data_IF_038997746973
#
_entry.id   IF_038997746973
#
_cell.length_a   1.000
_cell.length_b   1.000
_cell.length_c   1.000
_cell.angle_alpha   90.00
_cell.angle_beta   90.00
_cell.angle_gamma   90.00
#
_symmetry.space_group_name_H-M   'P 1'
#
loop_
_entity.id
_entity.type
_entity.pdbx_description
1 polymer ?
#
# COMPACT_ATOMS: atom_id res chain seq x y z
N UNK A 1 -6.48 -18.33 -25.61
CA UNK A 1 -7.60 -19.27 -25.74
C UNK A 1 -7.84 -19.84 -24.23
N UNK A 2 -8.49 -18.98 -23.12
CA UNK A 2 -8.41 -19.49 -22.05
C UNK A 2 -9.36 -20.43 -21.16
N UNK A 3 -9.48 -21.68 -21.54
CA UNK A 3 -10.26 -22.72 -20.76
C UNK A 3 -10.23 -22.27 -19.39
N UNK A 4 -10.96 -21.35 -18.70
CA UNK A 4 -11.32 -21.30 -17.15
C UNK A 4 -12.16 -23.00 -17.04
N UNK A 5 -11.52 -23.72 -15.84
CA UNK A 5 -11.66 -24.45 -15.01
C UNK A 5 -12.20 -23.95 -14.40
N UNK A 6 -13.66 -23.11 -14.32
CA UNK A 6 -14.28 -22.94 -13.11
C UNK A 6 -15.37 -24.00 -12.38
N UNK A 7 -14.94 -24.84 -11.56
CA UNK A 7 -15.78 -25.49 -10.69
C UNK A 7 -17.34 -24.83 -10.64
N UNK A 8 -17.89 -25.60 -11.60
CA UNK A 8 -19.35 -24.96 -11.53
C UNK A 8 -20.28 -25.88 -10.51
N UNK A 9 -19.93 -25.34 -9.46
CA UNK A 9 -21.28 -26.34 -8.02
C UNK A 9 -22.45 -26.44 -8.37
N UNK A 10 -22.77 -25.62 -9.36
CA UNK A 10 -24.38 -26.15 -9.40
C UNK A 10 -24.66 -27.22 -10.10
N UNK A 11 -23.31 -27.54 -11.13
CA UNK A 11 -23.82 -29.02 -11.86
C UNK A 11 -23.67 -30.57 -10.56
N UNK A 12 -23.15 -29.73 -9.23
CA UNK A 12 -23.26 -30.68 -8.24
C UNK A 12 -24.46 -30.94 -7.84
N UNK A 13 -25.02 -29.92 -7.71
CA UNK A 13 -26.34 -30.22 -7.15
C UNK A 13 -27.96 -30.75 -8.56
N UNK A 14 -27.26 -30.53 -9.22
CA UNK A 14 -28.13 -31.01 -10.12
C UNK A 14 -27.57 -32.40 -10.58
N UNK A 15 -26.46 -32.95 -10.49
CA UNK A 15 -26.35 -34.16 -11.16
C UNK A 15 -26.62 -35.03 -9.63
N UNK A 16 -26.56 -34.45 -8.04
CA UNK A 16 -26.93 -35.53 -7.19
C UNK A 16 -28.57 -35.95 -7.42
N UNK A 17 -29.46 -35.21 -8.29
CA UNK A 17 -30.74 -35.31 -8.38
C UNK A 17 -31.02 -36.39 -9.13
N UNK A 18 -30.19 -36.55 -10.28
CA UNK A 18 -30.42 -37.72 -11.32
C UNK A 18 -29.58 -39.19 -11.22
N UNK A 19 -28.99 -39.24 -10.40
CA UNK A 19 -27.84 -40.31 -10.14
C UNK A 19 -28.27 -40.99 -8.28
N UNK A 20 -29.37 -41.02 -7.56
CA UNK A 20 -29.11 -41.50 -6.05
C UNK A 20 -28.52 -43.14 -6.24
N UNK A 21 -28.32 -43.53 -6.85
CA UNK A 21 -27.72 -44.98 -6.23
C UNK A 21 -26.17 -45.17 -6.58
N UNK A 22 -25.45 -44.26 -7.43
CA UNK A 22 -24.05 -43.82 -7.12
C UNK A 22 -23.23 -43.21 -5.57
N UNK A 23 -22.42 -44.06 -4.92
CA UNK A 23 -21.76 -43.99 -3.66
C UNK A 23 -20.94 -41.91 -4.05
N UNK A 24 -20.88 -41.33 -2.88
CA UNK A 24 -20.36 -40.41 -2.96
C UNK A 24 -18.81 -40.39 -3.88
N UNK A 25 -18.20 -41.84 -3.36
CA UNK A 25 -16.91 -42.10 -3.77
C UNK A 25 -16.52 -42.64 -5.45
N UNK A 26 -17.99 -43.13 -5.97
CA UNK A 26 -18.23 -43.48 -7.52
C UNK A 26 -18.18 -41.95 -8.01
N UNK A 27 -19.21 -41.04 -7.44
CA UNK A 27 -18.98 -39.83 -8.15
C UNK A 27 -17.80 -39.03 -7.97
N UNK A 28 -17.01 -38.84 -6.85
CA UNK A 28 -15.67 -38.12 -6.94
C UNK A 28 -14.56 -38.65 -8.01
N UNK A 29 -14.77 -39.86 -8.30
CA UNK A 29 -14.07 -40.75 -9.20
C UNK A 29 -14.46 -40.00 -10.55
N UNK A 30 -15.87 -39.24 -11.33
CA UNK A 30 -16.51 -39.56 -12.48
C UNK A 30 -16.27 -37.97 -12.84
N UNK A 31 -16.15 -36.77 -11.59
CA UNK A 31 -15.99 -35.62 -11.49
C UNK A 31 -14.75 -34.82 -11.80
N UNK A 32 -13.92 -36.08 -11.09
CA UNK A 32 -12.58 -34.85 -10.72
C UNK A 32 -11.63 -36.49 -10.71
N UNK A 33 -11.26 -36.65 -11.66
CA UNK A 33 -10.12 -37.91 -11.85
C UNK A 33 -8.86 -37.64 -11.29
N UNK A 34 -8.62 -36.33 -11.68
CA UNK A 34 -7.33 -35.85 -11.06
C UNK A 34 -6.93 -35.41 -9.76
N UNK A 35 -7.79 -35.48 -8.94
CA UNK A 35 -8.07 -35.24 -7.62
C UNK A 35 -7.48 -36.76 -6.47
N UNK A 36 -8.16 -37.53 -7.05
CA UNK A 36 -7.86 -39.14 -6.87
C UNK A 36 -6.72 -39.45 -7.01
N UNK A 37 -6.04 -38.66 -8.04
CA UNK A 37 -4.73 -39.22 -8.15
C UNK A 37 -3.98 -38.74 -7.46
N UNK A 38 -4.15 -37.80 -6.43
CA UNK A 38 -3.57 -37.34 -5.35
C UNK A 38 -2.96 -37.96 -4.46
N UNK A 39 -3.16 -38.94 -3.95
CA UNK A 39 -2.93 -39.79 -3.12
C UNK A 39 -1.87 -41.00 -3.42
N UNK A 40 -1.19 -41.57 -2.18
CA UNK A 40 0.57 -41.19 -2.27
C UNK A 40 1.48 -41.42 -3.29
N UNK A 41 1.98 -40.25 -3.48
CA UNK A 41 3.30 -40.88 -4.57
C UNK A 41 4.38 -41.28 -3.67
N UNK A 42 4.32 -41.72 -2.67
CA UNK A 42 5.32 -43.09 -2.74
C UNK A 42 5.19 -44.78 -2.69
N UNK A 43 6.12 -45.01 -3.55
CA UNK A 43 5.67 -46.52 -3.98
C UNK A 43 6.02 -48.10 -2.69
N UNK A 44 6.29 -47.07 -1.10
CA UNK A 44 7.01 -48.07 -0.32
C UNK A 44 5.86 -47.84 0.44
N UNK A 45 5.06 -46.39 0.79
CA UNK A 45 4.26 -46.50 2.24
C UNK A 45 2.87 -46.47 1.90
N UNK A 46 2.34 -47.52 0.98
CA UNK A 46 0.89 -47.67 1.21
C UNK A 46 0.62 -48.75 2.38
N UNK A 47 -0.06 -48.12 3.52
CA UNK A 47 -0.08 -48.41 4.62
C UNK A 47 -2.06 -48.48 3.64
N UNK A 48 -2.48 -49.84 3.19
CA UNK A 48 -3.66 -49.51 3.20
C UNK A 48 -4.49 -49.79 4.25
N UNK A 49 -4.98 -49.33 4.43
CA UNK A 49 -5.81 -48.68 5.66
C UNK A 49 -7.03 -49.81 6.32
N UNK A 50 -6.13 -50.38 7.37
CA UNK A 50 -7.01 -51.87 7.34
C UNK A 50 -8.34 -51.01 7.85
N UNK A 51 -8.91 -50.51 7.60
CA UNK A 51 -10.13 -49.92 8.13
C UNK A 51 -11.42 -51.13 7.74
N UNK A 52 -12.27 -51.14 8.54
CA UNK A 52 -13.50 -51.37 8.24
C UNK A 52 -14.54 -50.72 7.48
N UNK A 53 -15.75 -51.50 7.24
CA UNK A 53 -16.52 -50.81 6.11
C UNK A 53 -17.24 -49.59 7.34
N UNK A 54 -17.44 -50.08 8.30
CA UNK A 54 -18.02 -48.31 8.96
C UNK A 54 -16.87 -47.00 8.86
N UNK A 55 -15.18 -47.39 9.20
CA UNK A 55 -14.17 -46.33 9.02
C UNK A 55 -14.26 -45.99 8.08
N UNK A 56 -14.74 -47.00 6.76
CA UNK A 56 -14.10 -46.43 5.24
C UNK A 56 -15.17 -45.59 5.11
N UNK A 57 -16.67 -45.59 5.40
CA UNK A 57 -17.67 -45.12 5.17
C UNK A 57 -17.49 -43.44 6.07
N UNK A 58 -17.30 -43.37 7.54
CA UNK A 58 -16.89 -42.53 7.67
C UNK A 58 -15.74 -41.24 7.15
N UNK A 59 -15.01 -41.99 6.64
CA UNK A 59 -13.78 -41.08 6.28
C UNK A 59 -14.20 -40.72 4.61
N UNK A 60 -14.73 -41.61 4.19
CA UNK A 60 -15.60 -41.61 2.96
C UNK A 60 -16.80 -39.88 2.96
N UNK A 61 -17.33 -40.45 3.88
CA UNK A 61 -18.46 -38.85 4.06
C UNK A 61 -18.00 -37.73 4.64
N UNK A 62 -17.41 -38.39 6.08
CA UNK A 62 -16.72 -36.46 7.00
C UNK A 62 -15.24 -36.20 6.70
N UNK A 63 -14.16 -36.61 6.37
CA UNK A 63 -12.98 -36.50 6.26
C UNK A 63 -12.94 -35.96 4.63
N UNK A 64 -13.06 -37.13 3.97
CA UNK A 64 -13.46 -36.00 2.23
C UNK A 64 -14.40 -34.73 2.05
N UNK A 65 -15.44 -34.94 2.64
CA UNK A 65 -16.03 -33.74 2.94
C UNK A 65 -15.18 -32.40 3.49
N UNK A 66 -15.05 -32.46 4.50
CA UNK A 66 -13.82 -31.34 5.61
C UNK A 66 -12.56 -31.15 4.26
N UNK A 67 -12.02 -32.02 3.92
CA UNK A 67 -10.83 -32.04 2.90
C UNK A 67 -11.29 -30.72 1.37
N UNK A 68 -12.42 -31.51 1.14
CA UNK A 68 -12.97 -30.43 0.18
C UNK A 68 -13.43 -29.00 0.40
N UNK A 69 -14.05 -28.66 1.52
CA UNK A 69 -14.39 -27.72 2.65
C UNK A 69 -12.62 -26.91 2.22
N UNK A 70 -11.75 -27.34 3.06
CA UNK A 70 -10.38 -26.84 2.66
C UNK A 70 -9.98 -26.51 1.54
N UNK A 71 -10.07 -27.22 0.34
CA UNK A 71 -9.87 -27.05 -0.90
C UNK A 71 -10.45 -25.70 -0.94
N UNK A 72 -11.59 -25.95 -1.10
CA UNK A 72 -12.18 -24.34 -1.56
C UNK A 72 -11.85 -23.24 -0.75
N UNK A 73 -11.71 -23.60 0.71
CA UNK A 73 -11.66 -21.95 1.55
C UNK A 73 -10.00 -21.69 1.11
N UNK A 74 -9.00 -23.00 1.24
CA UNK A 74 -7.59 -21.73 0.20
C UNK A 74 -7.83 -22.12 -1.03
N UNK A 75 -8.83 -22.14 -2.23
CA UNK A 75 -9.36 -21.33 -3.28
C UNK A 75 -9.34 -20.13 -3.32
N UNK A 76 -10.25 -19.25 -2.20
CA UNK A 76 -11.13 -18.18 -2.25
C UNK A 76 -10.14 -17.36 -1.42
N UNK A 77 -8.67 -17.80 -0.67
CA UNK A 77 -7.42 -17.22 -0.21
C UNK A 77 -7.73 -16.05 -0.94
N UNK A 78 -7.09 -14.73 -0.41
CA UNK A 78 -6.58 -13.57 -1.39
C UNK A 78 -5.45 -12.87 0.02
N UNK A 79 -4.40 -12.35 -0.97
CA UNK A 79 -3.09 -11.46 -0.23
C UNK A 79 -3.94 -11.06 1.13
N UNK A 80 -5.00 -10.07 1.16
CA UNK A 80 -5.69 -9.48 2.28
C UNK A 80 -6.74 -10.58 3.29
N UNK A 81 -6.33 -11.47 3.05
CA UNK A 81 -7.03 -12.58 4.26
C UNK A 81 -6.52 -12.35 5.25
N UNK A 82 -7.64 -12.71 6.46
CA UNK A 82 -6.93 -11.94 7.89
C UNK A 82 -6.04 -12.96 8.25
N UNK A 83 -4.47 -12.91 9.37
CA UNK A 83 -4.11 -13.94 9.96
C UNK A 83 -4.88 -14.93 10.52
N UNK A 84 -5.93 -14.37 11.43
CA UNK A 84 -6.53 -15.96 12.29
C UNK A 84 -7.27 -16.50 11.47
N UNK A 85 -7.59 -16.45 10.01
CA UNK A 85 -8.03 -17.21 8.58
C UNK A 85 -6.91 -17.97 8.44
N UNK A 86 -5.79 -17.22 8.05
CA UNK A 86 -4.51 -17.76 7.94
C UNK A 86 -4.20 -19.30 8.40
N UNK A 87 -4.24 -18.83 9.95
CA UNK A 87 -3.82 -19.78 10.85
C UNK A 87 -4.69 -21.35 11.13
N UNK A 88 -5.98 -20.63 11.14
CA UNK A 88 -7.15 -22.23 11.29
C UNK A 88 -7.05 -22.80 9.82
N UNK A 89 -6.75 -22.18 9.08
CA UNK A 89 -6.53 -23.04 7.60
C UNK A 89 -4.78 -23.69 7.42
N UNK A 90 -3.96 -23.20 8.47
CA UNK A 90 -2.63 -23.99 8.32
C UNK A 90 -3.05 -25.10 9.54
N UNK A 91 -3.68 -24.94 10.56
CA UNK A 91 -4.30 -26.00 11.17
C UNK A 91 -5.04 -27.19 10.50
N UNK A 92 -6.28 -26.61 9.22
CA UNK A 92 -7.03 -27.78 8.97
C UNK A 92 -6.01 -28.57 8.07
N UNK A 93 -4.80 -28.09 7.30
CA UNK A 93 -3.85 -28.37 6.75
C UNK A 93 -3.21 -29.74 7.11
N UNK A 94 -2.70 -29.44 8.50
CA UNK A 94 -2.25 -30.46 8.96
C UNK A 94 -2.66 -31.45 9.42
N UNK A 95 -4.40 -31.10 9.95
CA UNK A 95 -5.09 -32.03 10.15
C UNK A 95 -5.56 -33.23 9.68
N UNK A 96 -5.52 -32.37 8.44
CA UNK A 96 -5.74 -33.21 6.82
C UNK A 96 -4.32 -34.14 6.53
N UNK A 97 -3.24 -33.66 6.61
CA UNK A 97 -1.89 -34.61 6.36
C UNK A 97 -1.62 -35.70 7.49
N UNK A 98 -2.17 -35.80 8.36
CA UNK A 98 -2.41 -36.41 9.40
C UNK A 98 -3.35 -37.30 9.31
N UNK A 99 -4.27 -37.49 8.70
CA UNK A 99 -5.62 -38.12 7.63
C UNK A 99 -4.94 -38.81 6.73
N UNK A 100 -3.23 -38.51 6.06
CA UNK A 100 -3.20 -38.92 5.03
C UNK A 100 -3.22 -38.38 3.70
N UNK A 101 -4.07 -36.97 3.77
CA UNK A 101 -4.26 -36.35 2.94
C UNK A 101 -3.22 -35.17 2.03
N UNK A 102 -3.02 -35.31 0.93
CA UNK A 102 -1.65 -34.37 0.04
C UNK A 102 -2.45 -33.31 0.06
N UNK A 103 -1.37 -32.35 0.53
CA UNK A 103 -2.08 -31.08 1.09
C UNK A 103 -1.01 -30.37 0.27
N UNK A 104 -0.15 -31.13 -0.80
CA UNK A 104 1.59 -30.14 -1.20
C UNK A 104 0.45 -28.81 -2.43
N UNK A 105 -0.84 -29.28 -2.72
CA UNK A 105 -1.36 -27.86 -3.88
C UNK A 105 -1.97 -26.93 -2.85
N UNK A 106 -2.27 -26.95 -1.75
CA UNK A 106 -2.25 -26.05 -0.66
C UNK A 106 -1.39 -25.84 -0.02
N UNK A 107 -0.79 -25.95 0.38
CA UNK A 107 0.97 -25.22 0.73
C UNK A 107 1.69 -24.41 -0.58
N UNK A 108 1.21 -25.01 -1.97
CA UNK A 108 1.92 -24.13 -3.10
C UNK A 108 0.92 -23.00 -3.10
N UNK A 109 -0.21 -22.95 -3.05
CA UNK A 109 -1.18 -21.85 -3.52
C UNK A 109 -0.84 -20.63 -2.13
N UNK A 110 -0.79 -21.35 -0.74
CA UNK A 110 -0.04 -20.47 0.19
C UNK A 110 0.82 -19.65 -0.21
N UNK A 111 1.97 -20.39 -0.23
CA UNK A 111 3.27 -20.20 -0.63
C UNK A 111 3.26 -18.83 -1.57
N UNK A 112 2.44 -19.18 -2.77
CA UNK A 112 2.23 -18.09 -3.64
C UNK A 112 1.17 -16.55 -3.12
N UNK A 113 0.80 -16.90 -2.10
CA UNK A 113 -0.12 -15.84 -1.71
C UNK A 113 1.28 -14.72 -0.93
N UNK A 114 1.91 -15.50 0.10
CA UNK A 114 3.40 -14.94 0.39
C UNK A 114 3.96 -14.14 -0.43
N UNK A 115 4.61 -14.76 -1.62
CA UNK A 115 5.00 -14.11 -2.44
C UNK A 115 4.08 -12.83 -2.81
N UNK A 116 3.13 -12.80 -3.48
CA UNK A 116 2.29 -11.84 -4.13
C UNK A 116 2.23 -10.43 -2.64
N UNK A 117 2.25 -11.17 -1.34
CA UNK A 117 2.21 -10.53 0.07
C UNK A 117 3.70 -9.61 0.00
N UNK A 118 4.99 -10.34 -0.29
CA UNK A 118 6.00 -9.76 -0.55
C UNK A 118 6.40 -8.01 -1.61
N UNK A 119 5.38 -8.96 -2.70
CA UNK A 119 5.68 -8.15 -4.06
C UNK A 119 4.72 -6.81 -3.48
N UNK A 120 3.74 -6.85 -2.95
CA UNK A 120 3.22 -5.40 -2.74
C UNK A 120 3.51 -4.96 -1.42
N UNK A 121 4.44 -5.13 -0.73
CA UNK A 121 5.09 -4.81 0.80
C UNK A 121 6.44 -3.99 -0.30
N UNK A 122 6.75 -4.53 -0.88
CA UNK A 122 8.24 -3.98 -1.40
C UNK A 122 7.45 -2.75 -1.94
N UNK A 123 6.80 -3.01 -2.87
CA UNK A 123 6.24 -1.80 -3.86
C UNK A 123 5.73 -0.66 -2.60
N UNK A 124 4.72 -0.60 -1.52
CA UNK A 124 4.51 0.33 -0.26
C UNK A 124 5.85 0.56 -0.10
N UNK A 125 6.90 -0.01 0.30
CA UNK A 125 8.07 0.88 0.71
C UNK A 125 9.00 1.68 0.06
N UNK A 126 8.63 1.57 -1.36
CA UNK A 126 9.06 1.87 -2.45
C UNK A 126 8.19 3.38 -2.58
N UNK A 127 6.93 3.77 -2.22
CA UNK A 127 6.01 4.88 -2.46
C UNK A 127 6.77 5.27 -1.08
N UNK A 128 6.56 4.71 -0.14
CA UNK A 128 7.12 5.14 1.14
C UNK A 128 8.32 6.47 0.90
N UNK A 129 9.10 6.17 0.57
CA UNK A 129 10.19 5.82 0.22
C UNK A 129 10.78 7.56 -0.63
N UNK A 130 9.89 7.32 -1.87
CA UNK A 130 9.57 8.27 -2.81
C UNK A 130 9.00 9.49 -2.08
N UNK A 131 7.93 9.35 -0.92
CA UNK A 131 7.16 10.26 -0.12
C UNK A 131 8.14 10.80 0.93
N UNK A 132 9.31 10.19 1.32
CA UNK A 132 10.20 11.06 2.34
C UNK A 132 10.85 11.90 1.64
N UNK A 133 11.47 11.13 0.29
CA UNK A 133 12.27 12.41 -0.45
C UNK A 133 11.53 13.59 -0.87
N UNK A 134 9.98 13.40 -0.98
CA UNK A 134 9.06 14.46 -1.11
C UNK A 134 9.24 15.89 -0.18
N UNK A 135 9.13 14.79 1.10
CA UNK A 135 9.11 15.73 2.06
C UNK A 135 10.25 16.17 2.29
N UNK A 136 11.64 15.88 2.53
CA UNK A 136 12.86 16.36 2.53
C UNK A 136 12.55 17.78 1.46
N UNK A 137 12.54 17.14 0.15
CA UNK A 137 12.09 18.51 -0.68
C UNK A 137 11.74 19.99 -0.03
N UNK A 138 10.81 19.66 0.24
CA UNK A 138 9.13 20.49 0.59
C UNK A 138 10.41 21.57 1.99
N UNK A 139 10.70 20.80 2.93
CA UNK A 139 12.13 20.92 3.92
C UNK A 139 12.85 22.37 3.80
N UNK A 140 13.57 21.67 2.75
CA UNK A 140 14.48 22.49 2.30
C UNK A 140 13.64 23.94 1.26
N UNK A 141 12.83 23.82 0.86
CA UNK A 141 12.03 25.02 0.17
C UNK A 141 11.63 25.55 1.15
N UNK A 142 10.83 24.96 2.38
CA UNK A 142 10.44 25.82 3.64
C UNK A 142 11.55 26.79 4.11
N UNK A 143 12.97 26.02 4.23
CA UNK A 143 13.60 26.88 4.72
C UNK A 143 14.35 27.99 3.62
N UNK A 144 14.37 27.65 2.65
CA UNK A 144 14.31 28.95 1.89
C UNK A 144 13.61 29.75 1.17
N UNK A 145 12.08 29.64 1.90
CA UNK A 145 11.07 30.90 1.48
C UNK A 145 11.33 31.46 3.50
N UNK A 146 11.82 30.67 4.58
CA UNK A 146 11.94 31.91 5.53
C UNK A 146 13.27 32.40 5.26
N UNK A 147 13.89 31.77 4.76
CA UNK A 147 15.37 32.94 4.12
C UNK A 147 14.96 33.91 3.54
N UNK A 148 14.25 33.73 2.51
CA UNK A 148 13.53 34.77 1.63
C UNK A 148 12.36 36.01 2.35
N UNK A 149 12.19 35.39 3.81
CA UNK A 149 10.77 36.69 3.66
C UNK A 149 11.91 37.29 5.32
N UNK A 150 13.23 36.41 5.69
CA UNK A 150 13.72 37.68 6.31
C UNK A 150 14.81 38.40 5.39
N UNK A 151 14.89 38.54 4.15
CA UNK A 151 15.82 39.01 3.82
C UNK A 151 14.48 40.09 2.94
N UNK A 152 13.48 39.66 2.45
CA UNK A 152 12.42 40.49 2.72
C UNK A 152 12.07 41.82 3.45
N UNK A 153 12.03 41.64 4.79
CA UNK A 153 11.85 42.06 5.68
C UNK A 153 13.17 43.29 6.28
N UNK A 154 14.28 42.85 6.13
CA UNK A 154 15.62 43.74 6.02
C UNK A 154 15.69 44.63 4.75
N UNK A 155 14.83 44.18 3.81
CA UNK A 155 15.10 44.90 2.47
C UNK A 155 13.87 46.74 2.92
N UNK A 156 12.89 46.08 3.65
CA UNK A 156 11.76 46.79 4.23
C UNK A 156 12.25 47.90 4.85
N UNK A 157 12.85 47.50 5.79
CA UNK A 157 13.65 48.18 7.00
C UNK A 157 14.68 49.29 6.48
N UNK A 158 15.32 48.98 5.42
CA UNK A 158 16.72 49.40 4.38
C UNK A 158 15.69 50.60 3.65
N UNK A 159 14.72 50.35 3.16
CA UNK A 159 13.91 51.17 2.25
C UNK A 159 13.19 52.26 3.32
N UNK A 160 12.70 52.28 4.23
CA UNK A 160 12.38 52.72 5.11
C UNK A 160 13.42 54.44 5.22
N UNK A 161 14.37 53.43 6.26
CA UNK A 161 15.77 54.14 6.32
C UNK A 161 16.04 54.91 4.98
N UNK A 162 16.45 54.70 4.10
CA UNK A 162 16.47 55.34 2.52
C UNK A 162 15.66 56.87 2.24
N UNK A 163 14.22 56.12 3.17
CA UNK A 163 13.05 57.43 2.84
C UNK A 163 13.06 58.54 4.17
N UNK A 164 13.90 58.31 4.97
CA UNK A 164 14.02 58.99 5.61
C UNK A 164 15.41 59.94 6.06
N UNK A 165 15.95 59.45 4.99
CA UNK A 165 17.28 59.96 4.72
C UNK A 165 16.51 61.00 3.82
N UNK A 166 16.16 60.69 2.81
CA UNK A 166 15.99 61.51 1.69
C UNK A 166 15.03 62.61 1.87
N UNK A 167 14.14 62.44 3.04
CA UNK A 167 13.45 63.41 3.86
C UNK A 167 14.18 64.33 4.27
N UNK A 168 15.03 64.20 5.09
CA UNK A 168 16.30 64.93 5.65
C UNK A 168 16.93 66.20 4.55
N UNK A 169 16.91 65.38 3.87
CA UNK A 169 17.79 65.96 2.79
C UNK A 169 16.79 67.07 1.67
N UNK A 170 15.86 66.72 1.68
CA UNK A 170 14.99 67.96 1.27
C UNK A 170 14.53 68.73 2.22
N UNK A 171 14.40 68.83 3.52
CA UNK A 171 14.71 69.61 4.42
C UNK A 171 15.73 70.68 4.67
N UNK A 172 17.09 69.96 4.43
CA UNK A 172 18.51 70.60 4.46
C UNK A 172 18.40 71.61 2.83
N UNK A 173 17.99 70.87 1.81
CA UNK A 173 17.92 72.05 0.36
C UNK A 173 17.11 73.01 0.95
N UNK A 174 15.94 72.82 1.16
CA UNK A 174 14.81 73.61 1.29
C UNK A 174 16.02 74.64 2.40
N UNK A 175 16.65 74.52 3.45
CA UNK A 175 17.05 75.35 4.70
C UNK A 175 18.73 76.02 3.59
N UNK A 176 18.93 75.52 2.84
CA UNK A 176 20.19 76.00 2.05
C UNK A 176 19.58 76.76 0.95
N UNK A 177 18.13 76.95 0.17
CA UNK A 177 17.90 78.20 -0.74
C UNK A 177 17.21 78.79 -0.13
N UNK A 178 16.89 78.93 1.64
CA UNK A 178 16.89 79.91 2.48
C UNK A 178 17.58 80.71 2.85
N UNK A 179 18.58 80.16 3.50
CA UNK A 179 19.94 81.02 3.14
C UNK A 179 20.46 81.76 2.34
N UNK A 180 20.57 81.30 0.66
CA UNK A 180 21.45 81.64 -0.22
C UNK A 180 20.08 82.85 -0.80
N UNK A 181 18.81 82.82 -0.45
CA UNK A 181 18.11 84.29 -0.89
C UNK A 181 18.21 85.06 -0.06
N UNK A 182 18.28 84.89 1.81
CA UNK A 182 18.63 86.11 2.86
C UNK A 182 20.20 86.85 2.18
N UNK A 183 21.24 85.72 1.91
CA UNK A 183 22.65 86.14 1.45
C UNK A 183 22.73 86.65 0.41
N UNK A 184 21.57 87.06 -0.68
CA UNK A 184 21.64 87.68 -1.70
C UNK A 184 20.91 89.08 -1.40
N UNK A 185 19.90 89.00 -0.51
CA UNK A 185 18.85 90.21 -0.35
C UNK A 185 20.16 91.29 0.77
N UNK A 186 20.68 90.82 1.47
CA UNK A 186 21.97 91.06 2.50
C UNK A 186 23.60 92.14 1.54
N UNK A 187 23.43 91.36 0.51
CA UNK A 187 24.15 91.99 -0.47
C UNK A 187 24.09 93.38 -1.17
N UNK A 188 22.59 92.84 -1.98
CA UNK A 188 21.97 93.95 -2.18
C UNK A 188 21.60 94.95 -1.80
N UNK A 189 21.40 94.80 -0.46
CA UNK A 189 21.41 96.02 0.70
C UNK A 189 23.01 96.86 0.80
N UNK A 190 23.50 95.72 1.53
CA UNK A 190 25.20 96.42 1.31
C UNK A 190 25.54 97.33 0.20
N UNK A 191 25.07 96.84 -1.19
CA UNK A 191 25.44 97.82 -2.50
C UNK A 191 24.49 98.89 -2.52
N UNK A 192 23.64 99.06 -1.96
CA UNK A 192 22.39 100.01 -2.06
C UNK A 192 23.36 101.46 -0.84
N UNK A 193 24.06 101.02 0.07
CA UNK A 193 24.44 101.96 1.20
C UNK A 193 25.83 102.65 0.51
N UNK A 194 26.31 102.33 -0.48
CA UNK A 194 27.66 102.77 -0.52
C UNK A 194 27.81 104.33 -1.76
N UNK A 195 26.12 105.21 -1.48
CA UNK A 195 26.26 105.84 -2.93
C UNK A 195 25.91 107.30 -2.07
#
# INVERSE_FOLDING_TARGET
MHNSNQLDFSKFLIMESKNPTKSCSEWAALAYPHFLQLFPQSPGDFKTLDLDPEQVEDLMKNDWADFFYLVRNVAELTVDSPMDTLQDIFADIRDSEEKAFDCRFLRAKLGYLVKEADVAMAKLMAEIQEGEEYIREIEETHEELVNLEAKKKEKEQLNKEIQELMDRVKELDKDIQSLETKSKLKKDVAGATLI
#
